data_IF_131377514434
#
_entry.id   IF_131377514434
#
_cell.length_a   1.000
_cell.length_b   1.000
_cell.length_c   1.000
_cell.angle_alpha   90.00
_cell.angle_beta   90.00
_cell.angle_gamma   90.00
#
_symmetry.space_group_name_H-M   'P 1'
#
loop_
_entity.id
_entity.type
_entity.pdbx_description
1 polymer ?
#
# COMPACT_ATOMS: atom_id res chain seq x y z
N UNK A 1 7.61 -21.24 -5.20
CA UNK A 1 7.11 -21.64 -3.73
C UNK A 1 5.47 -22.51 -4.46
N UNK A 2 5.17 -23.85 -3.94
CA UNK A 2 4.10 -24.58 -4.41
C UNK A 2 2.56 -23.86 -4.15
N UNK A 3 1.94 -24.00 -4.51
CA UNK A 3 0.62 -22.97 -4.17
C UNK A 3 -0.22 -23.34 -2.54
N UNK A 4 -0.08 -24.80 -3.05
CA UNK A 4 -0.67 -25.79 -1.38
C UNK A 4 -0.33 -25.87 0.16
N UNK A 5 1.18 -25.23 -0.20
CA UNK A 5 2.08 -24.93 0.84
C UNK A 5 1.72 -23.57 1.45
N UNK A 6 2.00 -22.53 0.44
CA UNK A 6 1.62 -21.25 0.68
C UNK A 6 0.24 -21.18 1.28
N UNK A 7 -1.10 -21.58 0.58
CA UNK A 7 -2.23 -21.68 0.92
C UNK A 7 -2.21 -22.25 2.52
N UNK A 8 -1.97 -23.21 2.68
CA UNK A 8 -1.73 -23.72 4.02
C UNK A 8 -0.73 -22.76 5.40
N UNK A 9 -0.24 -22.15 4.76
CA UNK A 9 0.70 -21.39 6.09
C UNK A 9 -0.35 -20.03 5.99
N UNK A 10 -0.60 -20.05 5.52
CA UNK A 10 -1.86 -18.33 5.44
C UNK A 10 -2.86 -18.52 6.44
N UNK A 11 -3.78 -19.95 6.05
CA UNK A 11 -5.10 -20.79 6.42
C UNK A 11 -4.28 -20.44 8.15
N UNK A 12 -3.07 -21.14 8.43
CA UNK A 12 -2.67 -21.06 9.61
C UNK A 12 -2.66 -19.85 10.65
N UNK A 13 -2.04 -18.84 9.64
CA UNK A 13 -1.89 -17.45 10.48
C UNK A 13 -3.26 -16.99 10.57
N UNK A 14 -4.62 -16.96 9.70
CA UNK A 14 -5.71 -16.40 9.47
C UNK A 14 -6.94 -17.07 10.78
N UNK A 15 -6.70 -18.38 11.05
CA UNK A 15 -7.10 -19.12 12.03
C UNK A 15 -6.82 -18.04 13.17
N UNK A 16 -5.23 -17.98 13.66
CA UNK A 16 -4.79 -17.56 14.91
C UNK A 16 -5.40 -16.16 14.70
N UNK A 17 -5.34 -15.34 13.50
CA UNK A 17 -6.01 -13.69 13.69
C UNK A 17 -7.96 -13.57 13.86
N UNK A 18 -8.11 -14.65 13.67
CA UNK A 18 -10.10 -15.12 14.21
C UNK A 18 -10.63 -14.46 12.62
N UNK A 19 -9.90 -14.45 11.90
CA UNK A 19 -10.32 -13.80 10.35
C UNK A 19 -11.22 -15.44 9.91
N UNK A 20 -12.30 -15.28 9.66
CA UNK A 20 -13.19 -16.36 8.80
C UNK A 20 -13.68 -16.09 7.26
N UNK A 21 -13.00 -14.95 6.85
CA UNK A 21 -12.96 -14.92 5.65
C UNK A 21 -11.76 -16.12 4.93
N UNK A 22 -12.63 -16.59 3.44
CA UNK A 22 -11.35 -16.95 2.71
C UNK A 22 -10.64 -16.12 1.57
N UNK A 23 -9.24 -16.44 2.43
CA UNK A 23 -8.02 -15.69 1.74
C UNK A 23 -7.26 -16.94 1.04
N UNK A 24 -6.92 -16.10 0.00
CA UNK A 24 -5.69 -17.19 -1.03
C UNK A 24 -4.66 -16.68 -0.91
N UNK A 25 -3.31 -17.04 -1.35
CA UNK A 25 -2.39 -16.66 -1.57
C UNK A 25 -2.10 -15.31 -2.81
N UNK A 26 -2.82 -15.34 -3.85
CA UNK A 26 -3.05 -14.27 -4.49
C UNK A 26 -3.23 -12.85 -3.83
N UNK A 27 -4.53 -13.29 -2.81
CA UNK A 27 -4.92 -12.00 -1.96
C UNK A 27 -4.14 -11.66 -1.31
N UNK A 28 -3.49 -12.02 -0.40
CA UNK A 28 -2.34 -11.99 0.32
C UNK A 28 -1.37 -10.43 -0.26
N UNK A 29 -1.17 -11.34 -1.21
CA UNK A 29 0.21 -10.50 -2.39
C UNK A 29 -0.22 -9.37 -2.58
N UNK A 30 -1.72 -9.20 -2.92
CA UNK A 30 -2.48 -7.93 -3.88
C UNK A 30 -2.61 -7.28 -2.23
N UNK A 31 -2.65 -7.54 -1.21
CA UNK A 31 -2.69 -6.50 -0.01
C UNK A 31 -1.36 -6.25 0.83
N UNK A 32 -0.24 -6.94 0.21
CA UNK A 32 1.24 -6.55 0.31
C UNK A 32 1.21 -5.07 -0.37
N UNK A 33 0.84 -5.45 -1.49
CA UNK A 33 1.14 -4.58 -2.17
C UNK A 33 0.72 -3.32 -2.56
N UNK A 34 -0.57 -3.19 -2.43
CA UNK A 34 -1.26 -2.41 -2.36
C UNK A 34 -1.17 -1.41 -0.84
N UNK A 35 -1.73 -1.93 0.37
CA UNK A 35 -1.84 -1.24 1.73
C UNK A 35 -0.41 -1.42 2.17
N UNK A 36 0.83 -2.67 2.35
CA UNK A 36 1.69 -2.15 3.22
C UNK A 36 2.47 -1.02 1.86
N UNK A 37 3.27 -0.90 0.90
CA UNK A 37 3.79 -0.92 0.48
C UNK A 37 3.23 0.79 -0.04
N UNK A 38 2.41 0.73 -1.06
CA UNK A 38 1.50 1.74 -1.68
C UNK A 38 0.52 2.89 -0.84
N UNK A 39 0.21 2.02 0.53
CA UNK A 39 -0.52 3.18 1.43
C UNK A 39 0.40 3.76 2.29
N UNK A 40 1.98 3.45 2.48
CA UNK A 40 2.88 3.32 3.36
C UNK A 40 3.62 5.00 2.17
N UNK A 41 3.35 5.03 1.14
CA UNK A 41 4.20 5.69 0.71
C UNK A 41 5.12 5.46 -0.27
N UNK A 42 5.53 4.31 -0.18
CA UNK A 42 6.64 3.63 -1.18
C UNK A 42 6.19 3.84 -2.58
N UNK A 43 6.94 4.51 -3.58
CA UNK A 43 6.62 4.56 -5.19
C UNK A 43 6.64 3.17 -6.24
N UNK A 44 5.94 3.42 -6.93
CA UNK A 44 5.40 2.08 -7.68
C UNK A 44 6.79 1.28 -8.26
N UNK A 45 7.54 1.96 -8.27
CA UNK A 45 8.91 1.81 -9.16
C UNK A 45 9.48 0.73 -7.88
N UNK A 46 9.79 1.34 -6.66
CA UNK A 46 10.11 0.35 -5.50
C UNK A 46 9.76 -0.63 -5.43
N UNK A 47 8.31 -0.98 -5.32
CA UNK A 47 7.13 -1.50 -4.97
C UNK A 47 7.43 -2.52 -6.27
N UNK A 48 7.55 -2.29 -7.23
CA UNK A 48 7.89 -3.36 -8.84
C UNK A 48 9.27 -3.81 -8.28
N UNK A 49 10.27 -2.92 -8.32
CA UNK A 49 11.48 -3.94 -7.70
C UNK A 49 11.52 -5.17 -6.27
N UNK A 50 10.70 -4.19 -5.71
CA UNK A 50 10.67 -5.48 -4.19
C UNK A 50 9.89 -6.40 -4.81
N UNK A 51 8.76 -6.82 -5.76
CA UNK A 51 8.04 -7.68 -5.59
C UNK A 51 8.64 -8.48 -6.99
N UNK A 52 9.65 -8.50 -7.74
CA UNK A 52 10.49 -8.88 -8.62
C UNK A 52 9.89 -8.90 -10.16
N UNK A 53 9.23 -8.22 -10.44
CA UNK A 53 8.26 -7.62 -11.77
C UNK A 53 9.18 -7.15 -12.64
N UNK A 54 9.83 -7.53 -13.66
CA UNK A 54 10.43 -7.53 -14.98
C UNK A 54 9.75 -6.22 -15.85
N UNK A 55 8.21 -5.89 -15.67
CA UNK A 55 8.01 -4.61 -15.94
C UNK A 55 6.92 -3.91 -15.04
N UNK A 56 7.15 -2.93 -15.09
CA UNK A 56 5.96 -1.83 -14.34
C UNK A 56 4.67 -2.13 -14.92
N UNK A 57 4.44 -2.59 -15.99
CA UNK A 57 3.03 -2.57 -16.49
C UNK A 57 1.93 -3.56 -15.80
N UNK A 58 2.42 -4.10 -14.86
CA UNK A 58 2.24 -5.14 -14.01
C UNK A 58 2.23 -4.78 -12.80
N UNK A 59 2.35 -3.65 -12.53
CA UNK A 59 3.16 -2.70 -10.92
C UNK A 59 1.58 -1.65 -11.20
N UNK A 60 1.04 -1.66 -12.33
CA UNK A 60 0.39 -0.12 -13.11
C UNK A 60 -1.11 -0.46 -12.74
N UNK A 61 -1.79 -1.59 -12.63
CA UNK A 61 -2.95 -2.42 -12.28
C UNK A 61 -3.05 -1.83 -10.87
N UNK A 62 -2.44 -1.67 -9.83
CA UNK A 62 -2.48 -1.15 -8.73
C UNK A 62 -2.83 0.82 -8.65
N UNK A 63 -2.10 1.38 -9.76
CA UNK A 63 -1.99 3.23 -9.64
C UNK A 63 -3.36 3.28 -9.64
N UNK A 64 -4.82 2.55 -9.91
CA UNK A 64 -6.12 3.41 -9.66
C UNK A 64 -6.26 3.10 -7.79
N UNK A 65 -5.24 2.71 -6.95
CA UNK A 65 -5.45 2.87 -5.83
C UNK A 65 -4.91 3.64 -4.99
N UNK A 66 -3.76 4.79 -6.08
CA UNK A 66 -2.43 5.65 -5.74
C UNK A 66 -3.48 7.02 -6.13
N UNK A 67 -4.76 6.94 -6.66
CA UNK A 67 -5.49 8.31 -7.33
C UNK A 67 -6.05 8.30 -5.99
N UNK A 68 -6.98 7.97 -5.27
CA UNK A 68 -7.27 8.04 -3.92
C UNK A 68 -6.38 8.58 -2.95
N UNK A 69 -5.31 7.94 -3.07
CA UNK A 69 -4.02 8.03 -2.05
C UNK A 69 -3.62 9.66 -2.55
N UNK A 70 -3.40 9.89 -3.95
CA UNK A 70 -2.75 11.19 -4.24
C UNK A 70 -3.72 12.38 -3.71
N UNK A 71 -5.00 12.37 -3.66
CA UNK A 71 -5.91 13.13 -3.26
C UNK A 71 -5.64 13.39 -1.52
N UNK A 72 -5.35 12.31 -1.09
CA UNK A 72 -5.95 11.84 0.77
C UNK A 72 -3.77 12.74 0.78
N UNK A 73 -3.07 12.57 -0.18
CA UNK A 73 -1.75 13.05 0.55
C UNK A 73 -1.67 14.58 -0.02
N UNK A 74 -1.83 15.25 -0.93
CA UNK A 74 -2.22 16.63 -1.58
C UNK A 74 -3.42 17.36 -0.15
N UNK A 75 -4.16 16.09 0.12
CA UNK A 75 -5.11 17.11 1.57
C UNK A 75 -4.32 17.51 2.55
N UNK A 76 -3.29 16.27 2.83
CA UNK A 76 -2.29 16.17 4.11
C UNK A 76 -1.19 17.31 3.83
N UNK A 77 -0.80 17.67 2.69
CA UNK A 77 0.06 18.52 1.86
C UNK A 77 -0.41 20.24 2.53
N UNK A 78 -1.52 20.10 2.29
CA UNK A 78 -2.10 21.56 2.37
C UNK A 78 -2.37 21.56 3.85
N UNK A 79 -2.95 21.09 4.67
CA UNK A 79 -2.73 20.71 6.31
C UNK A 79 -1.30 21.06 6.45
N UNK A 80 -0.62 20.73 6.58
CA UNK A 80 1.17 21.02 6.45
C UNK A 80 1.35 21.88 6.10
N UNK A 81 0.93 22.63 4.88
CA UNK A 81 1.45 24.03 4.38
C UNK A 81 0.55 24.94 5.52
N UNK A 82 -0.63 24.96 5.35
CA UNK A 82 -1.15 25.88 6.31
C UNK A 82 -0.56 26.07 7.96
N UNK A 83 -0.21 25.13 8.69
CA UNK A 83 0.55 24.96 9.93
C UNK A 83 1.75 25.81 9.27
N UNK A 84 2.10 26.11 8.24
CA UNK A 84 3.49 26.80 8.50
C UNK A 84 3.43 28.78 8.12
N UNK A 85 2.32 28.73 7.26
CA UNK A 85 1.40 29.71 7.27
C UNK A 85 1.03 30.49 8.96
N UNK A 86 0.67 29.86 9.45
CA UNK A 86 0.56 30.19 10.66
C UNK A 86 1.73 30.68 11.65
N UNK A 87 2.73 29.90 11.52
CA UNK A 87 4.38 30.08 12.12
C UNK A 87 5.11 31.59 11.61
N UNK A 88 5.01 31.65 10.05
CA UNK A 88 5.37 32.58 9.14
C UNK A 88 4.83 33.92 9.83
N UNK A 89 3.11 34.00 10.24
CA UNK A 89 2.21 35.02 10.23
C UNK A 89 2.66 36.01 11.52
N UNK A 90 3.76 35.50 12.10
CA UNK A 90 4.52 36.13 12.94
C UNK A 90 5.01 37.58 12.19
N UNK A 91 4.14 38.40 11.73
CA UNK A 91 4.15 39.70 11.18
C UNK A 91 4.39 40.43 12.07
N UNK A 92 6.19 41.54 12.11
CA UNK A 92 6.46 42.96 12.84
C UNK A 92 6.77 43.13 14.66
#
# INVERSE_FOLDING_TARGET
PHYNTCLAGIRAVAKRCGITKHITWHQSRHTAATTIFLSNGVPIETVSSMLGHKSIKTTQIYAKITKEKLNQDMENLAARLNGVEEFAGCTI
#
